data_IF_696645438109
#
_entry.id   IF_696645438109
#
_cell.length_a   1.000
_cell.length_b   1.000
_cell.length_c   1.000
_cell.angle_alpha   90.00
_cell.angle_beta   90.00
_cell.angle_gamma   90.00
#
_symmetry.space_group_name_H-M   'P 1'
#
loop_
_entity.id
_entity.type
_entity.pdbx_description
1 polymer ?
#
# COMPACT_ATOMS: atom_id res chain seq x y z
N UNK A 1 30.57 42.24 34.02
CA UNK A 1 31.11 40.64 35.04
C UNK A 1 31.29 39.97 33.56
N UNK A 2 32.15 39.95 32.80
CA UNK A 2 33.22 38.68 33.28
C UNK A 2 32.51 37.05 32.76
N UNK A 3 32.48 36.39 31.73
CA UNK A 3 34.70 35.85 31.07
C UNK A 3 33.72 35.20 29.94
N UNK A 4 34.09 34.99 27.93
CA UNK A 4 35.07 34.79 27.90
C UNK A 4 35.70 33.40 27.78
N UNK A 5 36.14 33.41 26.73
CA UNK A 5 36.60 32.08 26.07
C UNK A 5 36.71 32.15 24.33
N UNK A 6 37.90 32.30 23.78
CA UNK A 6 37.48 32.35 22.18
C UNK A 6 39.27 31.75 21.98
N UNK A 7 38.91 29.88 21.36
CA UNK A 7 39.81 29.40 20.30
C UNK A 7 41.53 29.48 20.26
N UNK A 8 42.25 29.28 19.79
CA UNK A 8 42.44 28.62 18.62
C UNK A 8 43.27 27.04 18.14
N UNK A 9 43.48 26.47 17.16
CA UNK A 9 44.60 25.95 16.44
C UNK A 9 45.20 24.14 16.85
N UNK A 10 45.23 24.01 15.39
CA UNK A 10 46.10 22.71 15.45
C UNK A 10 45.81 21.74 14.35
N UNK A 11 46.51 22.32 12.75
CA UNK A 11 46.88 21.77 12.15
C UNK A 11 47.87 20.41 11.62
N UNK A 12 47.99 19.79 10.91
CA UNK A 12 49.04 19.12 10.49
C UNK A 12 48.71 18.24 9.49
N UNK A 13 48.40 17.61 8.39
CA UNK A 13 49.43 17.97 6.92
C UNK A 13 50.46 16.28 7.04
N UNK A 14 50.37 15.35 6.16
CA UNK A 14 51.12 14.73 5.82
C UNK A 14 50.79 13.48 4.81
N UNK A 15 50.70 13.81 3.44
CA UNK A 15 52.45 13.50 2.53
C UNK A 15 51.98 12.30 1.90
N UNK A 16 51.74 11.62 1.03
CA UNK A 16 52.00 11.28 -0.42
C UNK A 16 53.00 9.95 -0.23
N UNK A 17 52.86 9.22 -1.30
CA UNK A 17 53.49 7.88 -1.64
C UNK A 17 52.96 6.84 -2.56
N UNK A 18 53.56 7.13 -3.87
CA UNK A 18 53.79 6.74 -5.46
C UNK A 18 54.11 5.29 -4.64
N UNK A 19 53.13 4.14 -5.74
CA UNK A 19 54.12 3.06 -6.99
C UNK A 19 53.36 1.66 -7.13
N UNK A 20 53.37 1.77 -8.28
CA UNK A 20 53.02 0.44 -9.16
C UNK A 20 54.08 -0.36 -8.76
N UNK A 21 53.55 -1.61 -8.62
CA UNK A 21 54.30 -2.42 -9.54
C UNK A 21 53.72 -3.75 -9.95
N UNK A 22 54.04 -4.64 -10.94
CA UNK A 22 53.02 -5.78 -11.48
C UNK A 22 53.16 -7.14 -10.99
N UNK A 23 52.39 -8.09 -11.38
CA UNK A 23 53.00 -9.34 -10.97
C UNK A 23 51.29 -10.64 -11.04
N UNK A 24 50.72 -10.74 -12.23
CA UNK A 24 50.69 -12.10 -12.65
C UNK A 24 50.12 -13.19 -12.20
N UNK A 25 48.82 -13.90 -12.94
CA UNK A 25 48.77 -15.57 -12.64
C UNK A 25 47.42 -15.85 -12.43
N UNK A 26 46.42 -16.25 -13.40
CA UNK A 26 45.27 -17.07 -13.01
C UNK A 26 44.45 -16.80 -13.52
N UNK A 27 44.11 -16.97 -14.85
CA UNK A 27 43.09 -18.02 -15.35
C UNK A 27 41.36 -16.97 -15.61
N UNK A 28 40.70 -17.07 -16.28
CA UNK A 28 39.17 -16.63 -16.37
C UNK A 28 38.92 -17.97 -16.32
N UNK A 29 38.29 -18.28 -14.93
CA UNK A 29 36.90 -19.27 -14.67
C UNK A 29 35.68 -18.48 -14.89
N UNK A 30 35.28 -19.17 -16.35
CA UNK A 30 34.14 -19.10 -16.72
C UNK A 30 32.69 -19.84 -15.95
N UNK A 31 32.30 -18.99 -15.03
CA UNK A 31 30.96 -19.53 -14.31
C UNK A 31 29.23 -19.54 -15.47
N UNK A 32 30.14 -20.19 -16.39
CA UNK A 32 28.74 -20.27 -17.57
C UNK A 32 27.74 -21.11 -16.36
N UNK A 33 26.54 -21.32 -15.94
CA UNK A 33 25.56 -22.21 -15.54
C UNK A 33 24.77 -22.90 -15.98
N UNK A 34 25.42 -23.97 -16.40
CA UNK A 34 24.94 -25.16 -17.32
C UNK A 34 23.92 -25.90 -16.62
N UNK A 35 23.53 -26.17 -17.08
CA UNK A 35 22.00 -26.61 -16.65
C UNK A 35 22.21 -28.55 -16.94
N UNK A 36 22.90 -29.28 -16.31
CA UNK A 36 22.94 -30.30 -16.58
C UNK A 36 22.03 -31.42 -16.21
N UNK A 37 20.90 -31.48 -17.12
CA UNK A 37 19.77 -32.55 -17.14
C UNK A 37 20.74 -33.63 -17.43
N UNK A 38 20.55 -34.72 -16.12
CA UNK A 38 21.53 -35.69 -16.22
C UNK A 38 20.74 -36.49 -16.29
N UNK A 39 19.66 -36.61 -17.38
CA UNK A 39 19.27 -38.29 -17.87
C UNK A 39 20.11 -38.67 -19.14
N UNK A 40 20.97 -39.46 -18.52
CA UNK A 40 22.06 -40.18 -19.22
C UNK A 40 22.80 -41.20 -19.20
N UNK A 41 21.98 -42.63 -18.83
CA UNK A 41 22.49 -43.60 -19.46
C UNK A 41 20.75 -44.15 -19.35
N UNK A 42 20.32 -44.44 -20.36
CA UNK A 42 19.21 -45.07 -21.59
C UNK A 42 19.51 -46.70 -21.49
N UNK A 43 20.22 -46.89 -20.42
CA UNK A 43 19.19 -48.74 -20.43
C UNK A 43 18.20 -48.77 -20.90
N UNK A 44 17.66 -49.67 -22.08
CA UNK A 44 16.69 -50.27 -22.82
C UNK A 44 15.69 -49.97 -22.12
N UNK A 45 14.51 -49.00 -21.92
CA UNK A 45 13.57 -49.17 -20.80
C UNK A 45 12.32 -49.18 -21.88
N UNK A 46 12.12 -50.46 -22.26
CA UNK A 46 10.55 -50.81 -23.28
C UNK A 46 9.32 -50.11 -22.23
N UNK A 47 9.25 -48.46 -22.99
CA UNK A 47 7.82 -48.52 -22.70
C UNK A 47 6.77 -48.90 -23.07
N UNK A 48 6.82 -50.45 -23.15
CA UNK A 48 5.40 -50.52 -23.98
C UNK A 48 4.23 -50.61 -22.73
N UNK A 49 4.74 -50.82 -21.51
CA UNK A 49 3.79 -51.58 -20.43
C UNK A 49 4.09 -50.77 -19.28
N UNK A 50 4.14 -49.57 -19.04
CA UNK A 50 4.28 -49.21 -17.78
C UNK A 50 3.14 -48.88 -17.43
N UNK A 51 2.43 -49.25 -15.93
CA UNK A 51 1.19 -48.67 -15.50
C UNK A 51 2.02 -47.62 -14.38
N UNK A 52 1.25 -46.60 -14.06
CA UNK A 52 1.96 -45.40 -13.40
C UNK A 52 1.53 -45.18 -12.02
N UNK A 53 0.86 -46.64 -11.45
CA UNK A 53 0.60 -46.74 -10.31
C UNK A 53 1.83 -47.32 -9.77
N UNK A 54 3.09 -48.39 -10.68
CA UNK A 54 4.06 -48.83 -9.87
C UNK A 54 5.13 -48.02 -9.70
N UNK A 55 5.22 -46.93 -10.51
CA UNK A 55 6.14 -45.60 -10.34
C UNK A 55 5.80 -45.32 -9.13
N UNK A 56 4.55 -44.68 -8.32
CA UNK A 56 4.57 -44.11 -7.79
C UNK A 56 3.90 -45.05 -5.98
N UNK A 57 4.41 -46.34 -6.04
CA UNK A 57 4.30 -47.53 -5.60
C UNK A 57 5.93 -47.38 -4.74
N UNK A 58 6.65 -47.39 -5.80
CA UNK A 58 7.96 -47.39 -5.96
C UNK A 58 8.92 -46.55 -4.51
N UNK A 59 8.39 -45.14 -4.79
CA UNK A 59 8.68 -43.73 -4.03
C UNK A 59 8.27 -44.28 -2.54
N UNK A 60 7.02 -44.99 -2.49
CA UNK A 60 6.22 -44.49 -1.35
C UNK A 60 6.23 -45.86 -0.77
N UNK A 61 6.80 -47.21 -1.09
CA UNK A 61 6.88 -48.31 -0.38
C UNK A 61 8.22 -49.31 -0.43
N UNK A 62 9.07 -49.27 0.02
CA UNK A 62 10.60 -49.39 -0.16
C UNK A 62 11.12 -50.90 -0.04
N UNK A 63 11.74 -51.58 -0.52
CA UNK A 63 13.32 -52.66 -0.36
C UNK A 63 14.22 -52.45 -1.53
N UNK A 64 15.43 -52.51 -0.66
CA UNK A 64 15.65 -53.24 -0.31
C UNK A 64 17.05 -53.24 0.16
N UNK A 65 17.95 -52.93 1.62
CA UNK A 65 19.28 -53.39 2.35
C UNK A 65 20.32 -52.17 2.92
N UNK A 66 19.95 -51.98 4.44
CA UNK A 66 21.42 -52.26 4.90
C UNK A 66 22.00 -51.01 5.38
N UNK A 67 21.59 -50.45 6.73
CA UNK A 67 22.43 -49.61 7.83
C UNK A 67 22.38 -48.44 7.98
N UNK A 68 22.53 -47.60 9.21
CA UNK A 68 22.37 -46.73 9.58
C UNK A 68 21.03 -45.64 9.53
N UNK A 69 20.47 -45.65 10.33
CA UNK A 69 19.35 -44.36 10.96
C UNK A 69 19.05 -43.38 10.53
N UNK A 70 18.11 -43.42 9.83
CA UNK A 70 17.31 -42.51 9.36
C UNK A 70 15.31 -42.56 9.60
N UNK A 71 15.36 -42.93 10.65
CA UNK A 71 13.77 -43.02 11.13
C UNK A 71 13.41 -41.39 10.84
N UNK A 72 13.33 -41.29 10.25
CA UNK A 72 12.55 -39.72 10.14
C UNK A 72 11.41 -39.96 9.24
N UNK A 73 10.49 -40.54 9.93
CA UNK A 73 9.19 -40.26 9.60
C UNK A 73 8.82 -38.43 10.10
N UNK A 74 8.39 -38.34 8.30
CA UNK A 74 8.01 -36.66 8.24
C UNK A 74 8.06 -36.43 9.33
N UNK A 75 8.24 -35.42 10.15
CA UNK A 75 7.42 -34.96 11.45
C UNK A 75 6.19 -34.32 11.15
N UNK A 76 5.07 -34.08 11.87
CA UNK A 76 4.08 -32.62 11.79
C UNK A 76 4.82 -31.66 11.10
N UNK A 77 4.07 -32.01 9.92
CA UNK A 77 4.44 -30.83 8.84
C UNK A 77 3.16 -29.69 9.28
N UNK A 78 3.77 -28.07 9.17
CA UNK A 78 3.03 -27.09 9.68
C UNK A 78 1.93 -26.75 8.58
N UNK A 79 1.08 -26.06 8.75
CA UNK A 79 0.09 -25.31 7.35
C UNK A 79 0.52 -24.74 6.59
N UNK A 80 -0.03 -24.12 5.51
CA UNK A 80 0.50 -22.88 4.67
C UNK A 80 0.50 -21.93 5.27
N UNK A 81 0.98 -20.78 4.60
CA UNK A 81 0.14 -19.00 5.01
C UNK A 81 -0.63 -19.21 4.11
N UNK A 82 -2.02 -18.51 3.63
CA UNK A 82 -2.65 -17.89 3.20
C UNK A 82 -2.92 -16.39 3.03
N UNK A 83 -3.43 -16.16 1.43
CA UNK A 83 -3.36 -14.98 1.48
C UNK A 83 -4.77 -13.84 0.68
N UNK A 84 -5.71 -12.76 0.89
CA UNK A 84 -6.43 -12.87 0.24
C UNK A 84 -6.30 -11.22 0.60
N UNK A 85 -7.37 -10.56 -0.67
CA UNK A 85 -7.31 -9.00 -0.71
C UNK A 85 -8.84 -8.96 -0.05
N UNK A 86 -9.55 -7.98 0.97
CA UNK A 86 -10.85 -7.17 1.43
C UNK A 86 -10.50 -6.35 0.30
N UNK A 87 -11.85 -5.80 -0.37
CA UNK A 87 -12.23 -4.17 -0.80
C UNK A 87 -13.09 -3.62 -0.04
N UNK A 88 -12.69 -2.26 0.91
CA UNK A 88 -13.33 -1.96 1.34
C UNK A 88 -13.56 0.04 0.76
N UNK A 89 -14.65 0.26 0.94
CA UNK A 89 -14.87 2.25 1.00
C UNK A 89 -13.96 2.39 1.97
N UNK A 90 -14.18 4.20 1.59
CA UNK A 90 -13.31 4.94 1.77
C UNK A 90 -13.95 4.82 3.57
N UNK A 91 -14.92 5.27 3.70
CA UNK A 91 -15.57 5.02 4.76
C UNK A 91 -15.49 4.23 6.02
N UNK A 92 -15.87 3.00 5.69
CA UNK A 92 -15.34 1.25 5.95
C UNK A 92 -13.36 1.44 6.43
N UNK A 93 -13.07 1.73 5.47
CA UNK A 93 -11.87 1.90 6.22
C UNK A 93 -11.49 3.06 7.26
N UNK A 94 -12.20 3.95 7.04
CA UNK A 94 -12.32 4.80 8.22
C UNK A 94 -12.39 4.77 9.41
N UNK A 95 -13.67 3.79 9.42
CA UNK A 95 -14.63 3.59 10.94
C UNK A 95 -13.71 2.20 11.60
N UNK A 96 -13.43 1.58 10.37
CA UNK A 96 -13.33 0.08 10.66
C UNK A 96 -14.29 -0.82 11.19
N UNK A 97 -14.54 -1.84 11.94
CA UNK A 97 -15.42 -2.63 12.63
C UNK A 97 -15.27 -3.93 12.01
N UNK A 98 -16.42 -4.95 12.05
CA UNK A 98 -16.53 -6.25 11.89
C UNK A 98 -16.93 -6.75 10.74
N UNK A 99 -16.32 -6.93 9.71
CA UNK A 99 -16.42 -7.58 8.39
C UNK A 99 -16.13 -9.20 8.63
N UNK A 100 -17.40 -9.77 7.81
CA UNK A 100 -17.48 -10.84 7.87
C UNK A 100 -17.06 -11.25 6.10
N UNK A 101 -15.86 -11.68 5.56
CA UNK A 101 -15.25 -12.72 5.12
C UNK A 101 -15.41 -13.91 4.16
N UNK A 102 -15.48 -14.53 3.13
CA UNK A 102 -15.93 -15.82 2.74
C UNK A 102 -14.51 -15.98 2.32
N UNK A 103 -13.60 -17.06 2.59
CA UNK A 103 -12.88 -17.58 2.37
C UNK A 103 -12.63 -19.02 1.29
N UNK A 104 -12.36 -18.83 -0.09
CA UNK A 104 -11.98 -20.29 -0.65
C UNK A 104 -11.09 -20.94 -0.42
N UNK A 105 -11.04 -22.12 0.38
CA UNK A 105 -9.67 -22.87 0.75
C UNK A 105 -9.82 -24.25 0.14
N UNK A 106 -8.61 -24.66 -0.14
CA UNK A 106 -8.69 -26.61 -0.25
C UNK A 106 -9.97 -27.32 0.83
N UNK A 107 -10.05 -27.09 1.85
CA UNK A 107 -11.16 -27.66 2.50
C UNK A 107 -12.67 -27.05 2.19
N UNK A 108 -13.07 -26.44 1.64
CA UNK A 108 -14.30 -26.02 0.94
C UNK A 108 -14.48 -24.36 1.42
N UNK A 109 -14.87 -23.58 1.35
CA UNK A 109 -15.88 -22.13 1.67
C UNK A 109 -15.44 -22.24 3.01
N UNK A 110 -14.97 -21.17 3.72
CA UNK A 110 -15.09 -20.59 4.93
C UNK A 110 -15.25 -19.41 5.36
N UNK A 111 -16.15 -19.17 6.25
CA UNK A 111 -17.19 -17.57 6.55
C UNK A 111 -15.87 -17.51 7.68
N UNK A 112 -15.50 -16.21 8.00
CA UNK A 112 -14.64 -15.72 9.14
C UNK A 112 -15.15 -14.17 9.31
N UNK A 113 -16.01 -13.81 10.45
CA UNK A 113 -15.40 -12.79 11.01
C UNK A 113 -14.16 -11.75 11.62
N UNK A 114 -13.98 -11.31 10.93
CA UNK A 114 -12.54 -10.01 10.89
C UNK A 114 -12.63 -8.91 11.64
N UNK A 115 -12.37 -8.29 12.66
CA UNK A 115 -12.19 -6.83 12.97
C UNK A 115 -11.43 -6.60 12.28
N UNK A 116 -11.47 -5.29 11.74
CA UNK A 116 -10.59 -4.63 10.03
C UNK A 116 -10.74 -3.55 11.35
N UNK A 117 -9.32 -2.76 11.68
CA UNK A 117 -9.21 -1.76 12.72
C UNK A 117 -9.44 -0.60 11.77
N UNK A 118 -9.50 0.85 12.56
CA UNK A 118 -9.87 1.94 12.37
C UNK A 118 -9.23 2.63 11.55
N UNK A 119 -9.27 3.11 10.47
CA UNK A 119 -7.91 3.87 10.10
C UNK A 119 -7.00 3.19 8.91
N UNK A 120 -7.47 2.12 8.99
CA UNK A 120 -6.69 1.37 7.28
C UNK A 120 -5.98 1.63 6.21
N UNK A 121 -5.08 1.68 6.26
CA UNK A 121 -4.50 2.27 4.55
C UNK A 121 -4.15 1.25 3.46
N UNK A 122 -4.35 1.49 2.52
CA UNK A 122 -4.29 0.76 1.04
C UNK A 122 -3.22 -0.19 1.11
N UNK A 123 -3.01 -1.46 1.09
CA UNK A 123 -1.73 -2.29 0.63
C UNK A 123 -1.74 -2.58 2.44
N UNK A 124 -2.88 -2.57 3.76
CA UNK A 124 -2.30 -3.28 4.70
C UNK A 124 -2.20 -4.14 5.17
N UNK A 125 -2.02 -4.79 5.42
CA UNK A 125 -1.95 -6.27 5.73
C UNK A 125 -2.24 -6.56 7.01
N UNK A 126 -3.40 -7.29 6.93
CA UNK A 126 -3.91 -8.05 8.44
C UNK A 126 -3.92 -9.14 8.96
N UNK A 127 -2.93 -9.54 9.66
CA UNK A 127 -3.08 -11.11 10.26
C UNK A 127 -3.80 -11.82 11.16
N UNK A 128 -4.19 -13.06 10.62
CA UNK A 128 -5.39 -13.42 11.38
C UNK A 128 -4.32 -15.21 11.58
N UNK A 129 -4.37 -15.74 13.22
CA UNK A 129 -3.10 -16.21 13.35
C UNK A 129 -4.24 -17.30 13.36
N UNK A 130 -3.35 -18.89 13.07
CA UNK A 130 -4.08 -20.10 12.79
C UNK A 130 -5.17 -20.14 11.98
N UNK A 131 -5.60 -19.23 11.06
CA UNK A 131 -6.66 -19.38 10.16
C UNK A 131 -6.17 -19.53 8.88
N UNK A 132 -4.87 -19.90 8.70
CA UNK A 132 -4.25 -20.71 7.02
C UNK A 132 -4.77 -21.91 6.48
N UNK A 133 -3.83 -22.40 5.98
CA UNK A 133 -3.86 -23.97 5.96
C UNK A 133 -3.50 -24.56 6.98
N UNK A 134 -4.18 -25.81 7.00
CA UNK A 134 -4.00 -26.88 7.89
C UNK A 134 -2.94 -27.94 7.34
N UNK A 135 -2.01 -28.62 8.41
CA UNK A 135 -1.20 -29.33 8.40
C UNK A 135 -0.94 -30.73 8.56
N UNK A 136 -0.12 -31.65 8.56
CA UNK A 136 -0.40 -32.64 8.80
C UNK A 136 0.56 -33.12 10.31
N UNK A 137 -0.63 -32.97 11.29
CA UNK A 137 -0.07 -32.95 12.68
C UNK A 137 0.25 -31.96 12.78
N UNK A 138 1.12 -30.53 12.14
CA UNK A 138 1.29 -29.61 13.03
C UNK A 138 0.53 -28.19 12.92
N UNK A 139 0.87 -27.35 13.54
CA UNK A 139 0.31 -26.00 13.60
C UNK A 139 -0.61 -25.77 12.49
N UNK A 140 -1.42 -24.93 12.47
CA UNK A 140 -2.14 -24.26 11.39
C UNK A 140 -1.35 -23.04 10.73
N UNK A 141 -1.42 -22.73 9.33
CA UNK A 141 -0.45 -21.47 8.70
C UNK A 141 -1.52 -19.99 9.41
N UNK A 142 -0.99 -18.99 9.02
CA UNK A 142 -1.87 -17.90 9.03
C UNK A 142 -2.47 -17.34 7.80
N UNK A 143 -3.57 -16.34 7.94
CA UNK A 143 -4.14 -15.73 7.05
C UNK A 143 -3.71 -14.38 7.34
N UNK A 144 -3.26 -13.63 5.45
CA UNK A 144 -3.11 -12.60 5.74
C UNK A 144 -4.29 -12.13 5.04
N UNK A 145 -5.07 -10.84 5.20
CA UNK A 145 -5.95 -9.87 4.39
C UNK A 145 -5.41 -8.61 4.10
N UNK A 146 -5.26 -8.62 2.85
CA UNK A 146 -4.56 -6.98 1.94
C UNK A 146 -5.20 -6.24 2.08
N UNK A 147 -5.70 -5.32 2.79
CA UNK A 147 -6.60 -4.35 2.31
C UNK A 147 -6.09 -3.28 1.17
N UNK A 148 -7.27 -3.39 0.34
CA UNK A 148 -7.25 -2.03 -1.35
C UNK A 148 -8.49 -1.25 -0.68
N UNK A 149 -8.28 -0.38 -0.57
CA UNK A 149 -9.46 1.16 -1.13
C UNK A 149 -10.45 1.49 -2.07
N UNK A 150 -11.14 0.44 -1.96
CA UNK A 150 -11.90 1.51 -3.69
C UNK A 150 -11.96 2.93 -3.83
N UNK A 151 -11.65 2.98 -5.30
CA UNK A 151 -11.91 3.76 -5.81
C UNK A 151 -12.71 5.26 -5.44
N UNK A 152 -13.02 6.38 -4.75
CA UNK A 152 -13.83 6.74 -4.55
C UNK A 152 -14.17 8.53 -5.50
N UNK A 153 -15.29 8.88 -5.69
CA UNK A 153 -15.62 10.01 -6.31
C UNK A 153 -15.32 11.51 -5.54
N UNK A 154 -15.56 11.40 -4.74
CA UNK A 154 -15.43 12.47 -3.61
C UNK A 154 -14.39 12.41 -2.82
N UNK A 155 -13.68 11.31 -2.71
CA UNK A 155 -12.17 10.78 -1.71
C UNK A 155 -10.96 10.44 -2.67
N UNK A 156 -9.73 11.13 -2.46
CA UNK A 156 -8.51 10.63 -3.12
C UNK A 156 -8.05 10.16 -1.63
N UNK A 157 -7.79 9.09 -1.35
CA UNK A 157 -6.95 8.72 -0.23
C UNK A 157 -5.28 8.80 -0.43
N UNK A 158 -4.57 9.27 -0.17
CA UNK A 158 -2.70 9.08 -0.39
C UNK A 158 -2.42 8.99 0.99
N UNK A 159 -1.90 8.00 1.15
CA UNK A 159 -1.25 7.11 3.00
C UNK A 159 -2.56 7.58 3.92
N UNK A 160 -2.41 8.42 4.57
CA UNK A 160 -3.49 8.85 5.80
C UNK A 160 -3.95 9.82 5.46
N UNK A 161 -3.66 11.09 4.44
CA UNK A 161 -4.46 12.63 4.06
C UNK A 161 -5.43 11.72 3.25
N UNK A 162 -6.65 12.69 3.31
CA UNK A 162 -7.97 12.23 2.58
C UNK A 162 -7.92 13.92 1.89
N UNK A 163 -7.82 14.40 0.44
CA UNK A 163 -8.05 15.07 -0.12
C UNK A 163 -9.72 14.96 -0.92
N UNK A 164 -10.55 15.96 -1.02
CA UNK A 164 -11.80 16.23 -1.09
C UNK A 164 -12.03 17.47 -2.02
N UNK A 165 -13.00 17.63 -3.29
CA UNK A 165 -13.37 18.47 -3.66
C UNK A 165 -14.47 19.25 -2.77
N UNK A 166 -13.45 20.52 -2.62
CA UNK A 166 -14.95 21.80 -1.96
C UNK A 166 -15.40 22.81 -3.07
N UNK A 167 -16.33 21.90 -3.50
CA UNK A 167 -17.22 23.01 -4.39
C UNK A 167 -17.94 24.06 -3.76
N UNK A 168 -17.74 25.38 -4.44
CA UNK A 168 -18.68 26.32 -3.30
C UNK A 168 -18.66 27.59 -5.37
N UNK A 169 -20.02 28.42 -4.56
CA UNK A 169 -20.01 29.68 -5.60
C UNK A 169 -19.13 30.66 -5.89
N UNK A 170 -19.37 31.35 -7.05
CA UNK A 170 -18.43 32.27 -6.81
C UNK A 170 -18.12 33.14 -6.07
N UNK A 171 -19.91 33.58 -5.33
CA UNK A 171 -20.03 34.91 -4.50
C UNK A 171 -19.43 34.27 -2.99
N UNK A 172 -19.56 33.24 -2.81
CA UNK A 172 -18.64 32.04 -1.61
C UNK A 172 -17.24 32.28 -1.68
N UNK A 173 -16.55 32.37 -2.81
CA UNK A 173 -15.13 32.53 -2.96
C UNK A 173 -14.87 33.69 -2.86
N UNK A 174 -15.46 34.37 -3.45
CA UNK A 174 -15.28 36.02 -3.61
C UNK A 174 -15.66 36.88 -1.86
N UNK A 175 -16.84 37.01 -1.42
CA UNK A 175 -16.90 37.20 0.00
C UNK A 175 -16.23 36.37 1.07
N UNK A 176 -16.14 35.01 0.93
CA UNK A 176 -15.94 34.16 2.24
C UNK A 176 -16.53 33.87 2.87
N UNK A 177 -16.63 32.43 3.08
CA UNK A 177 -18.22 31.91 3.97
C UNK A 177 -17.64 30.64 5.05
N UNK A 178 -18.50 29.91 5.74
CA UNK A 178 -18.67 28.48 5.89
C UNK A 178 -19.21 27.95 5.23
N UNK A 179 -18.76 26.68 4.47
CA UNK A 179 -19.39 25.42 3.68
C UNK A 179 -19.07 24.07 4.89
N UNK A 180 -20.08 23.12 4.46
CA UNK A 180 -20.38 22.15 5.37
C UNK A 180 -19.25 21.23 3.41
N UNK A 181 -18.90 20.44 4.68
CA UNK A 181 -18.05 19.42 3.69
C UNK A 181 -18.39 18.13 4.05
N UNK A 182 -18.99 17.10 3.62
CA UNK A 182 -18.78 15.61 4.05
C UNK A 182 -17.49 15.23 4.01
N UNK A 183 -17.38 14.36 5.05
CA UNK A 183 -16.26 13.34 5.13
C UNK A 183 -16.29 12.39 5.48
N UNK A 184 -15.09 11.45 5.46
CA UNK A 184 -15.73 10.21 6.27
C UNK A 184 -15.75 9.96 7.81
N UNK A 185 -15.57 10.68 8.77
CA UNK A 185 -15.75 11.14 9.63
C UNK A 185 -16.74 12.11 10.40
N UNK A 186 -17.41 12.09 8.66
CA UNK A 186 -18.88 12.97 8.95
C UNK A 186 -18.61 14.39 8.87
N UNK A 187 -19.70 15.43 8.65
CA UNK A 187 -19.80 16.63 8.30
C UNK A 187 -18.38 17.47 9.07
N UNK A 188 -17.44 18.06 8.47
CA UNK A 188 -17.01 19.51 8.27
C UNK A 188 -17.52 20.63 8.54
N UNK A 189 -17.23 21.40 9.32
CA UNK A 189 -17.19 23.49 8.93
C UNK A 189 -15.86 23.85 7.94
N UNK A 190 -15.84 23.95 6.72
CA UNK A 190 -14.87 24.77 6.67
C UNK A 190 -14.91 26.03 6.23
N UNK A 191 -13.83 26.85 6.60
CA UNK A 191 -14.03 28.59 6.56
C UNK A 191 -12.84 28.70 5.39
N UNK A 192 -14.01 29.36 4.26
CA UNK A 192 -13.38 29.89 3.00
C UNK A 192 -12.89 31.16 3.11
N UNK A 193 -11.65 31.55 3.23
CA UNK A 193 -11.43 32.75 2.71
C UNK A 193 -11.88 33.69 1.62
N UNK A 194 -12.25 34.84 1.90
CA UNK A 194 -12.46 36.24 1.06
C UNK A 194 -11.48 36.01 -0.20
N UNK A 195 -12.20 36.14 -1.48
CA UNK A 195 -10.92 35.95 -2.86
C UNK A 195 -10.17 34.83 -2.64
N UNK A 196 -11.26 33.71 -2.64
CA UNK A 196 -10.47 32.62 -3.00
C UNK A 196 -11.00 32.04 -4.43
N UNK A 197 -9.60 30.97 -4.58
CA UNK A 197 -9.72 30.40 -6.69
C UNK A 197 -10.02 29.13 -6.72
N UNK A 198 -9.85 28.18 -7.38
CA UNK A 198 -10.55 27.35 -8.01
C UNK A 198 -8.57 27.04 -7.45
N UNK A 199 -8.63 25.20 -7.32
CA UNK A 199 -7.39 24.43 -6.84
C UNK A 199 -6.53 25.26 -5.12
N UNK A 200 -6.94 26.27 -4.57
CA UNK A 200 -6.84 26.38 -2.96
C UNK A 200 -7.18 25.24 -2.62
N UNK A 201 -6.10 24.80 -1.79
CA UNK A 201 -6.41 23.42 -0.77
C UNK A 201 -6.39 24.30 0.80
N UNK A 202 -7.47 23.69 1.17
CA UNK A 202 -7.53 24.35 2.75
C UNK A 202 -7.01 22.84 3.43
N UNK A 203 -6.84 23.08 4.20
CA UNK A 203 -6.26 21.86 5.47
C UNK A 203 -6.84 21.65 6.69
N UNK A 204 -7.70 20.62 6.99
CA UNK A 204 -8.64 20.34 7.95
C UNK A 204 -7.64 19.29 8.59
N UNK A 205 -6.26 19.81 9.56
CA UNK A 205 -5.85 19.31 10.38
C UNK A 205 -6.40 18.25 11.30
N UNK A 206 -6.51 16.65 11.43
CA UNK A 206 -6.68 15.84 12.17
C UNK A 206 -8.14 15.23 11.54
N UNK A 207 -8.33 15.33 10.17
CA UNK A 207 -10.02 14.90 9.82
C UNK A 207 -9.32 14.54 8.53
N UNK A 208 -8.16 13.48 8.42
CA UNK A 208 -8.08 12.33 7.57
C UNK A 208 -7.82 10.73 7.64
N UNK A 209 -7.33 9.76 7.86
CA UNK A 209 -7.28 8.61 8.34
C UNK A 209 -7.03 8.82 9.55
N UNK A 210 -7.66 8.11 10.38
CA UNK A 210 -7.48 7.57 11.77
C UNK A 210 -6.64 6.79 11.98
N UNK A 211 -5.12 7.09 13.10
CA UNK A 211 -4.57 6.41 13.42
C UNK A 211 -4.39 5.88 14.68
N UNK A 212 -4.33 4.23 15.22
CA UNK A 212 -4.13 3.61 16.63
C UNK A 212 -2.80 3.86 17.04
N UNK A 213 -1.53 4.49 16.12
CA UNK A 213 -0.25 4.51 16.40
C UNK A 213 0.18 5.67 15.82
N UNK A 214 0.16 6.62 16.51
CA UNK A 214 0.78 8.11 16.01
C UNK A 214 -0.61 9.55 15.98
N UNK A 215 -0.88 10.26 14.91
CA UNK A 215 -1.79 11.16 14.85
C UNK A 215 -2.15 10.80 13.46
N UNK A 216 -3.29 10.93 13.77
CA UNK A 216 -4.09 11.18 12.52
C UNK A 216 -4.03 11.92 11.36
N UNK A 217 -4.17 11.55 10.38
CA UNK A 217 -4.13 12.12 8.69
C UNK A 217 -4.44 13.41 9.09
N UNK A 218 -4.70 14.21 7.91
CA UNK A 218 -5.23 15.40 7.72
C UNK A 218 -6.25 15.24 6.19
N UNK A 219 -7.46 16.32 6.12
CA UNK A 219 -8.34 16.55 5.15
C UNK A 219 -8.01 17.46 4.49
N UNK A 220 -7.32 17.83 2.86
CA UNK A 220 -7.17 18.78 2.04
C UNK A 220 -8.10 19.08 1.69
N UNK A 221 -9.03 20.07 1.50
CA UNK A 221 -10.23 20.23 0.78
C UNK A 221 -9.85 21.70 -0.32
N UNK A 222 -10.12 20.72 -1.65
CA UNK A 222 -9.51 21.80 -2.50
C UNK A 222 -10.84 22.54 -3.18
N UNK A 223 -10.94 23.79 -3.25
CA UNK A 223 -11.56 24.68 -4.14
C UNK A 223 -11.68 24.56 -4.99
N UNK A 224 -13.06 24.45 -5.65
CA UNK A 224 -13.59 24.42 -6.91
C UNK A 224 -14.74 25.18 -7.15
N UNK A 225 -14.75 25.90 -7.54
CA UNK A 225 -15.30 27.08 -7.99
C UNK A 225 -16.35 26.65 -9.05
N UNK A 226 -17.82 26.46 -9.05
CA UNK A 226 -19.42 26.13 -9.43
C UNK A 226 -19.73 27.30 -10.16
N UNK A 227 -20.05 27.23 -11.18
CA UNK A 227 -21.36 28.13 -11.78
C UNK A 227 -22.38 27.55 -11.87
N UNK A 228 -23.64 28.11 -11.75
CA UNK A 228 -24.99 27.95 -12.20
C UNK A 228 -24.89 27.22 -13.41
N UNK A 229 -25.46 26.08 -13.77
CA UNK A 229 -25.55 25.53 -15.32
C UNK A 229 -26.56 26.64 -15.76
N UNK A 230 -27.80 27.16 -15.52
CA UNK A 230 -28.62 27.79 -15.99
C UNK A 230 -28.93 29.02 -15.15
N UNK A 231 -28.34 29.95 -15.28
CA UNK A 231 -28.64 31.37 -14.57
C UNK A 231 -29.72 32.04 -15.32
N UNK A 232 -30.66 32.48 -14.37
CA UNK A 232 -31.75 33.31 -14.25
C UNK A 232 -32.02 34.62 -15.07
N UNK A 233 -32.60 35.96 -15.33
CA UNK A 233 -32.62 36.80 -16.06
C UNK A 233 -31.65 37.68 -15.44
N UNK A 234 -32.17 37.68 -14.01
CA UNK A 234 -31.78 38.61 -13.26
C UNK A 234 -30.26 38.59 -12.59
N UNK A 235 -29.87 36.76 -12.59
CA UNK A 235 -28.27 36.40 -12.35
C UNK A 235 -27.23 36.98 -13.45
N UNK A 236 -28.04 36.69 -14.54
CA UNK A 236 -26.73 37.45 -15.87
C UNK A 236 -27.02 39.26 -15.75
N UNK A 237 -27.87 39.29 -15.53
CA UNK A 237 -28.27 41.24 -15.46
C UNK A 237 -26.83 41.73 -14.11
N UNK A 238 -26.55 40.71 -13.09
CA UNK A 238 -25.85 40.62 -12.18
C UNK A 238 -24.45 40.46 -12.71
N UNK A 239 -24.21 38.71 -12.95
CA UNK A 239 -22.77 39.42 -13.78
C UNK A 239 -22.27 40.03 -14.61
N UNK A 240 -23.20 40.43 -16.08
CA UNK A 240 -22.92 41.32 -16.76
C UNK A 240 -22.48 42.85 -15.95
N UNK A 241 -23.06 43.58 -14.78
CA UNK A 241 -22.38 44.30 -13.82
C UNK A 241 -21.34 44.32 -13.30
N UNK A 242 -21.19 42.85 -12.74
CA UNK A 242 -20.03 42.91 -12.37
C UNK A 242 -18.57 42.72 -13.38
N UNK A 243 -19.14 42.00 -14.67
CA UNK A 243 -18.31 42.32 -15.84
C UNK A 243 -17.86 43.77 -16.25
N UNK A 244 -18.56 44.81 -15.80
CA UNK A 244 -18.53 45.93 -16.70
C UNK A 244 -17.56 46.66 -15.72
N UNK A 245 -17.29 46.08 -14.34
CA UNK A 245 -16.51 47.05 -13.29
C UNK A 245 -15.46 46.23 -12.92
N UNK A 246 -15.55 45.16 -13.31
CA UNK A 246 -14.18 44.51 -12.70
C UNK A 246 -12.80 44.25 -13.48
N UNK A 247 -11.84 44.95 -13.19
CA UNK A 247 -10.42 45.08 -13.60
C UNK A 247 -10.01 43.50 -14.10
N UNK A 248 -10.07 42.59 -13.15
CA UNK A 248 -9.96 41.01 -12.88
C UNK A 248 -9.40 40.60 -14.23
N UNK A 249 -8.31 39.66 -14.71
CA UNK A 249 -8.00 39.22 -15.76
C UNK A 249 -7.52 37.74 -15.51
N UNK A 250 -7.98 36.74 -15.56
CA UNK A 250 -7.32 35.21 -15.06
C UNK A 250 -6.30 35.16 -16.01
N UNK A 251 -6.62 35.36 -17.00
CA UNK A 251 -5.25 35.08 -18.84
C UNK A 251 -4.22 35.63 -18.61
N UNK A 252 -4.20 36.57 -17.50
CA UNK A 252 -2.99 37.29 -17.78
C UNK A 252 -1.60 36.60 -17.42
N UNK A 253 -0.59 36.40 -18.41
CA UNK A 253 0.15 35.38 -18.05
C UNK A 253 1.36 36.35 -16.41
N UNK A 254 1.48 35.59 -15.70
CA UNK A 254 2.35 36.20 -14.55
C UNK A 254 3.95 36.50 -15.38
#
# INVERSE_FOLDING_TARGET
AAGGGAGPRGARSGRAGSRRRSGSGGGPGDASWEFTSGFGDAGDVNLGDIDLDDIFGGIFGGGVGGARGFGRGFGPMPGADQEAEITLSVEEAYRGGRHTITLEGPDGPRTLDVDIPAGVVDGQRIRLRGQGGRGTGGAPGDFYLVVRIAPDARYRVEGRDIHAELRVSPWEAALGTTVALDTPGGEAKVRVPPGSSSGRKLRLKGRGMPSRRGGPGDLYAEVRIMVPPRPTPEEIRLFEQLAAVSTFDPRRKR
#
